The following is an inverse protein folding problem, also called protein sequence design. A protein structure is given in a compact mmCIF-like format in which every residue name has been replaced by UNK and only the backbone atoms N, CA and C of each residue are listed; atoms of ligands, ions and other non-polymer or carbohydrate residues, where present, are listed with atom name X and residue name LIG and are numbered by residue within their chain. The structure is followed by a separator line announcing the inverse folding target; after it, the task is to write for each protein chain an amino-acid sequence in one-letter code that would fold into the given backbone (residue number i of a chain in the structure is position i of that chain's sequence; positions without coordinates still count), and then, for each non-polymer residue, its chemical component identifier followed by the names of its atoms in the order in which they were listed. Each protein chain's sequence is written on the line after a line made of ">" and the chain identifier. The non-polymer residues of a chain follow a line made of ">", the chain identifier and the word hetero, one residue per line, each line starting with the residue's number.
data_IF_398377781623
#
_entry.id   IF_398377781623
#
_cell.length_a   1.000
_cell.length_b   1.000
_cell.length_c   1.000
_cell.angle_alpha   90.00
_cell.angle_beta   90.00
_cell.angle_gamma   90.00
#
_symmetry.space_group_name_H-M   'P 1'
#
loop_
_entity.id
_entity.type
_entity.pdbx_description
1 polymer ?
#
# COMPACT_ATOMS: atom_id res chain seq x y z
N UNK A 1 -25.17 38.07 3.16
CA UNK A 1 -24.69 36.99 3.46
C UNK A 1 -25.26 35.80 2.60
N UNK A 2 -24.05 35.43 2.42
CA UNK A 2 -24.87 33.74 1.55
C UNK A 2 -23.76 33.16 1.34
N UNK A 3 -24.29 31.90 2.30
CA UNK A 3 -23.13 30.74 2.54
C UNK A 3 -23.05 29.94 1.25
N UNK A 4 -22.76 29.57 0.13
CA UNK A 4 -22.52 28.71 -0.35
C UNK A 4 -22.19 27.65 0.10
N UNK A 5 -22.78 27.08 0.33
CA UNK A 5 -22.76 25.91 1.00
C UNK A 5 -22.04 24.52 -0.02
N UNK A 6 -20.82 25.13 -0.13
CA UNK A 6 -20.15 23.59 -1.38
C UNK A 6 -20.91 22.35 -0.97
N UNK A 7 -21.38 21.35 -1.58
CA UNK A 7 -22.21 20.54 -1.60
C UNK A 7 -21.15 19.81 -0.80
N UNK A 8 -21.44 18.61 -0.13
CA UNK A 8 -21.18 17.42 0.86
C UNK A 8 -20.70 16.28 -0.17
N UNK A 9 -21.70 16.69 -1.67
CA UNK A 9 -21.00 15.23 -3.02
C UNK A 9 -19.96 15.21 -3.31
N UNK A 10 -19.01 16.45 -2.77
CA UNK A 10 -17.59 16.18 -2.97
C UNK A 10 -16.57 14.56 -1.72
N UNK A 11 -17.72 14.66 -0.40
CA UNK A 11 -17.11 13.59 0.14
C UNK A 11 -17.62 11.94 0.24
N UNK A 12 -18.58 12.23 -1.04
CA UNK A 12 -18.87 10.70 -0.89
C UNK A 12 -17.64 9.42 -1.68
N UNK A 13 -17.08 9.71 -2.46
CA UNK A 13 -15.47 9.31 -3.13
C UNK A 13 -15.04 8.73 -2.21
N UNK A 14 -14.72 8.96 -1.19
CA UNK A 14 -13.77 8.47 0.04
C UNK A 14 -14.32 7.60 0.83
N UNK A 15 -15.10 6.81 0.14
CA UNK A 15 -16.06 5.81 0.22
C UNK A 15 -14.63 4.53 0.46
N UNK A 16 -14.23 3.93 1.86
CA UNK A 16 -13.45 2.68 1.95
C UNK A 16 -14.06 2.20 0.88
N UNK A 17 -12.99 1.29 -0.16
CA UNK A 17 -13.31 0.19 -1.10
C UNK A 17 -13.90 -0.89 -0.68
N UNK A 18 -14.90 -1.58 -0.95
CA UNK A 18 -15.58 -2.42 -0.35
C UNK A 18 -16.45 -3.72 -1.07
N UNK A 19 -15.93 -3.32 -2.58
CA UNK A 19 -16.57 -4.16 -3.60
C UNK A 19 -15.48 -4.99 -4.32
N UNK A 20 -15.39 -5.18 -5.58
CA UNK A 20 -14.24 -5.71 -6.59
C UNK A 20 -13.51 -5.01 -6.47
N UNK A 21 -13.16 -3.89 -6.04
CA UNK A 21 -12.00 -2.51 -5.56
C UNK A 21 -10.81 -3.33 -4.74
N UNK A 22 -11.57 -3.82 -3.32
CA UNK A 22 -10.58 -4.37 -2.40
C UNK A 22 -10.16 -5.73 -3.27
N UNK A 23 -10.43 -6.55 -4.04
CA UNK A 23 -9.76 -7.65 -4.84
C UNK A 23 -8.79 -6.93 -5.62
N UNK A 24 -9.20 -6.29 -6.43
CA UNK A 24 -8.20 -5.30 -7.57
C UNK A 24 -7.09 -5.17 -6.09
N UNK A 25 -7.38 -4.34 -5.56
CA UNK A 25 -5.93 -3.79 -4.95
C UNK A 25 -5.21 -4.99 -3.77
N UNK A 26 -5.81 -5.67 -3.41
CA UNK A 26 -4.95 -7.04 -2.87
C UNK A 26 -4.43 -7.49 -4.13
N UNK A 27 -4.98 -7.73 -4.91
CA UNK A 27 -4.14 -8.52 -6.54
C UNK A 27 -2.89 -7.89 -7.16
N UNK A 28 -3.02 -6.72 -7.17
CA UNK A 28 -1.74 -5.29 -7.28
C UNK A 28 -0.74 -5.54 -6.57
N UNK A 29 -1.54 -5.88 -4.80
CA UNK A 29 -0.51 -5.52 -3.68
C UNK A 29 -0.41 -6.86 -3.53
N UNK A 30 -0.64 -7.82 -4.04
CA UNK A 30 0.51 -9.13 -4.20
C UNK A 30 1.04 -9.64 -5.78
N UNK A 31 0.83 -8.71 -6.51
CA UNK A 31 1.78 -8.72 -7.82
C UNK A 31 2.97 -8.19 -7.53
N UNK A 32 3.08 -6.89 -7.49
CA UNK A 32 4.41 -5.80 -6.95
C UNK A 32 4.83 -6.92 -6.68
N UNK A 33 4.91 -6.95 -5.29
CA UNK A 33 5.90 -7.85 -4.00
C UNK A 33 6.62 -8.97 -4.98
N UNK A 34 5.85 -9.94 -6.04
CA UNK A 34 5.64 -11.06 -6.62
C UNK A 34 6.93 -10.56 -7.88
N UNK A 35 6.51 -9.93 -8.53
CA UNK A 35 7.43 -9.01 -9.84
C UNK A 35 8.39 -8.53 -9.25
N UNK A 36 8.89 -7.74 -8.40
CA UNK A 36 9.72 -7.11 -7.90
C UNK A 36 10.91 -8.62 -7.31
N UNK A 37 10.43 -9.48 -6.54
CA UNK A 37 10.92 -10.27 -6.23
C UNK A 37 11.57 -11.07 -7.20
N UNK A 38 10.98 -11.53 -7.93
CA UNK A 38 11.51 -12.27 -9.61
C UNK A 38 12.73 -11.14 -10.04
N UNK A 39 12.62 -9.96 -10.09
CA UNK A 39 13.48 -9.07 -10.53
C UNK A 39 14.94 -9.16 -10.31
N UNK A 40 14.58 -8.89 -8.93
CA UNK A 40 15.63 -8.76 -8.33
C UNK A 40 16.56 -10.32 -8.12
N UNK A 41 16.21 -11.40 -8.35
CA UNK A 41 16.40 -12.68 -8.25
C UNK A 41 16.73 -13.10 -9.48
N UNK A 42 16.63 -12.01 -10.97
CA UNK A 42 17.25 -12.18 -11.94
C UNK A 42 18.33 -11.23 -11.90
N UNK A 43 18.11 -10.18 -11.20
CA UNK A 43 19.69 -9.40 -10.85
C UNK A 43 20.57 -9.83 -10.14
N UNK A 44 20.23 -10.76 -9.04
CA UNK A 44 21.41 -11.28 -8.25
C UNK A 44 22.03 -12.51 -9.09
N UNK A 45 21.02 -13.26 -9.71
CA UNK A 45 21.54 -14.04 -10.33
C UNK A 45 22.36 -14.25 -12.10
N UNK A 46 22.16 -13.24 -12.33
CA UNK A 46 22.86 -12.56 -13.40
C UNK A 46 24.09 -11.92 -12.98
N UNK A 47 24.28 -11.46 -11.86
CA UNK A 47 25.54 -11.20 -10.96
C UNK A 47 26.63 -12.56 -10.12
N UNK A 48 25.78 -13.20 -10.64
CA UNK A 48 26.23 -14.86 -9.81
C UNK A 48 26.29 -14.96 -8.44
N UNK A 49 25.63 -14.55 -7.39
CA UNK A 49 25.45 -14.21 -6.25
C UNK A 49 24.75 -15.47 -5.45
N UNK A 50 25.27 -16.24 -5.04
CA UNK A 50 24.70 -17.78 -4.48
C UNK A 50 23.52 -17.08 -3.52
N UNK A 51 23.40 -16.04 -3.11
CA UNK A 51 22.39 -15.73 -2.27
C UNK A 51 21.54 -14.71 -2.93
N UNK A 52 20.74 -14.99 -4.34
CA UNK A 52 19.69 -14.93 -5.44
C UNK A 52 18.32 -14.78 -4.70
N UNK A 53 18.24 -15.90 -4.27
CA UNK A 53 17.05 -16.89 -3.92
C UNK A 53 16.59 -15.92 -2.46
N UNK A 54 17.64 -15.47 -1.37
CA UNK A 54 17.40 -14.64 -0.36
C UNK A 54 16.99 -13.17 -0.20
N UNK A 55 17.51 -12.79 -1.48
CA UNK A 55 17.49 -11.29 -2.09
C UNK A 55 16.32 -11.13 -2.28
N UNK A 56 16.20 -12.09 -3.36
CA UNK A 56 14.02 -12.01 -3.66
C UNK A 56 13.33 -12.48 -2.82
N UNK A 57 13.62 -13.07 -1.86
CA UNK A 57 12.84 -13.37 -0.48
C UNK A 57 12.46 -11.72 0.64
N UNK A 58 13.44 -11.17 0.81
CA UNK A 58 14.11 -9.98 1.12
C UNK A 58 12.30 -8.59 1.03
N UNK A 59 13.04 -8.78 -0.75
CA UNK A 59 12.78 -7.69 -1.15
C UNK A 59 11.26 -8.18 -1.51
N UNK A 60 10.44 -9.11 -1.82
CA UNK A 60 9.25 -9.18 -2.14
C UNK A 60 8.42 -9.23 -0.20
N UNK A 61 8.90 -9.22 0.62
CA UNK A 61 8.57 -9.85 2.05
C UNK A 61 8.47 -8.15 2.76
N UNK A 62 9.33 -7.13 2.63
CA UNK A 62 9.53 -5.97 3.07
C UNK A 62 8.56 -5.05 1.69
N UNK A 63 8.35 -5.59 0.79
CA UNK A 63 7.62 -4.80 0.26
C UNK A 63 6.00 -4.95 0.49
N UNK A 64 5.75 -6.67 0.84
CA UNK A 64 4.10 -6.49 1.25
C UNK A 64 4.38 -6.17 2.88
N UNK A 65 5.17 -6.11 3.50
CA UNK A 65 5.01 -5.63 4.94
C UNK A 65 4.94 -4.16 5.14
N UNK A 66 5.06 -3.33 4.22
CA UNK A 66 5.21 -1.94 4.00
C UNK A 66 3.91 -1.47 3.65
N UNK A 67 3.21 -2.00 1.90
CA UNK A 67 1.89 -2.07 1.86
C UNK A 67 1.07 -1.99 2.95
N UNK A 68 0.76 -3.06 3.30
CA UNK A 68 -0.01 -3.14 4.42
C UNK A 68 0.40 -2.21 5.95
N UNK A 69 1.50 -1.64 6.14
CA UNK A 69 1.51 -1.41 7.21
C UNK A 69 1.12 0.29 6.59
N UNK A 70 1.17 0.76 5.43
CA UNK A 70 0.61 1.87 4.81
C UNK A 70 -0.89 1.78 4.83
N UNK A 71 -1.39 0.69 5.14
CA UNK A 71 -2.68 1.01 5.08
C UNK A 71 -3.90 0.80 6.20
N UNK A 72 -2.67 0.42 7.48
CA UNK A 72 -2.99 0.10 8.78
C UNK A 72 -2.90 1.91 9.15
N UNK A 73 -1.92 2.17 9.14
CA UNK A 73 -1.31 3.87 10.01
C UNK A 73 -2.76 4.91 10.23
N UNK A 74 -3.07 4.98 11.30
CA UNK A 74 -3.88 6.33 11.86
C UNK A 74 -3.46 7.22 11.66
N UNK A 75 -4.78 8.10 10.76
CA UNK A 75 -4.55 9.34 11.49
C UNK A 75 -4.17 9.94 12.53
N UNK A 76 -3.61 10.61 13.04
CA UNK A 76 -3.15 11.21 14.33
C UNK A 76 -4.21 12.18 14.95
N UNK A 77 -4.92 11.45 15.65
CA UNK A 77 -6.03 12.14 16.42
C UNK A 77 -5.63 13.13 17.54
N UNK A 78 -4.97 14.47 17.32
CA UNK A 78 -4.95 15.35 17.90
C UNK A 78 -6.07 15.93 18.85
N UNK A 79 -6.33 14.87 20.21
CA UNK A 79 -7.21 15.49 21.36
C UNK A 79 -6.77 16.96 21.58
N UNK A 80 -7.82 18.14 21.17
CA UNK A 80 -7.33 18.89 22.16
C UNK A 80 -8.72 19.14 22.79
N UNK A 81 -8.34 18.42 24.19
CA UNK A 81 -9.43 19.07 25.52
C UNK A 81 -8.74 20.05 26.08
N UNK A 82 -8.98 21.16 26.20
CA UNK A 82 -8.80 21.78 26.85
C UNK A 82 -10.29 23.13 27.18
N UNK A 83 -10.63 23.75 28.12
CA UNK A 83 -11.86 23.02 28.84
C UNK A 83 -12.85 24.01 28.74
#
# INVERSE_FOLDING_TARGET
>A
MSRGVVPAVLSLQFSIPGGPELLIILLIGLLIPLVLGYFVYNDATTRGDDNAALWAVVVAGLTAVTFLGGLVAPCPSTRETTP
#
